data_IF_444448160460
#
_entry.id   IF_444448160460
#
_cell.length_a   1.000
_cell.length_b   1.000
_cell.length_c   1.000
_cell.angle_alpha   90.00
_cell.angle_beta   90.00
_cell.angle_gamma   90.00
#
_symmetry.space_group_name_H-M   'P 1'
#
loop_
_entity.id
_entity.type
_entity.pdbx_description
1 polymer ?
#
# COMPACT_ATOMS: atom_id res chain seq x y z
N UNK A 1 54.32 -28.78 -34.47
CA UNK A 1 53.83 -27.66 -33.59
C UNK A 1 52.40 -27.26 -34.00
N UNK A 2 51.51 -27.60 -34.18
CA UNK A 2 50.61 -27.29 -32.59
C UNK A 2 50.31 -26.05 -32.35
N UNK A 3 49.36 -25.22 -33.17
CA UNK A 3 48.81 -24.39 -32.65
C UNK A 3 47.40 -24.15 -31.87
N UNK A 4 47.78 -24.13 -30.45
CA UNK A 4 46.52 -24.28 -29.93
C UNK A 4 45.18 -23.32 -29.78
N UNK A 5 43.58 -23.62 -30.03
CA UNK A 5 42.92 -23.19 -29.71
C UNK A 5 42.46 -22.86 -28.76
N UNK A 6 42.57 -21.60 -28.01
CA UNK A 6 41.51 -21.58 -26.50
C UNK A 6 41.57 -19.94 -26.69
N UNK A 7 40.16 -19.22 -27.09
CA UNK A 7 39.19 -18.26 -26.42
C UNK A 7 38.32 -18.47 -25.89
N UNK A 8 38.78 -18.87 -24.63
CA UNK A 8 37.07 -18.84 -23.59
C UNK A 8 36.15 -17.28 -23.63
N UNK A 9 34.93 -17.59 -24.12
CA UNK A 9 34.15 -16.80 -23.99
C UNK A 9 33.79 -16.57 -22.32
N UNK A 10 33.52 -15.44 -22.02
CA UNK A 10 32.79 -14.78 -20.07
C UNK A 10 31.37 -14.88 -20.56
N UNK A 11 31.07 -15.65 -20.13
CA UNK A 11 29.32 -15.68 -19.20
C UNK A 11 29.15 -13.71 -18.88
N UNK A 12 28.02 -13.52 -19.37
CA UNK A 12 27.47 -12.79 -18.78
C UNK A 12 25.68 -13.04 -18.94
N UNK A 13 25.24 -14.11 -18.75
CA UNK A 13 23.65 -14.12 -18.58
C UNK A 13 23.41 -13.29 -17.42
N UNK A 14 23.37 -11.86 -18.13
CA UNK A 14 22.26 -10.98 -17.21
C UNK A 14 21.08 -11.34 -17.18
N UNK A 15 20.87 -12.42 -15.81
CA UNK A 15 19.54 -12.74 -15.30
C UNK A 15 18.46 -11.04 -15.55
N UNK A 16 17.27 -11.61 -16.12
CA UNK A 16 16.47 -10.59 -16.07
C UNK A 16 15.76 -11.07 -14.64
N UNK A 17 16.29 -10.27 -13.71
CA UNK A 17 14.96 -9.93 -12.25
C UNK A 17 14.14 -9.35 -12.42
N UNK A 18 12.58 -9.88 -12.48
CA UNK A 18 11.25 -10.25 -12.71
C UNK A 18 10.41 -9.17 -11.57
N UNK A 19 11.82 -8.92 -10.53
CA UNK A 19 11.52 -8.73 -9.20
C UNK A 19 11.64 -7.15 -8.78
N UNK A 20 11.83 -6.26 -10.12
CA UNK A 20 11.88 -4.46 -10.08
C UNK A 20 10.49 -4.06 -9.23
N UNK A 21 10.24 -4.39 -8.12
CA UNK A 21 9.04 -3.51 -7.34
C UNK A 21 10.33 -1.97 -7.81
N UNK A 22 9.46 -1.36 -8.23
CA UNK A 22 9.84 0.00 -8.72
C UNK A 22 10.09 0.53 -7.32
N UNK A 23 11.40 0.81 -6.74
CA UNK A 23 11.40 1.47 -6.49
C UNK A 23 10.44 3.14 -6.17
N UNK A 24 9.26 3.06 -5.95
CA UNK A 24 9.00 4.76 -5.12
C UNK A 24 9.97 4.90 -4.32
N UNK A 25 10.74 5.76 -4.74
CA UNK A 25 11.55 6.30 -4.40
C UNK A 25 11.39 7.87 -4.71
N UNK A 26 9.92 8.21 -4.42
CA UNK A 26 9.30 9.51 -4.50
C UNK A 26 9.22 9.61 -3.04
N UNK A 27 9.94 11.13 -2.69
CA UNK A 27 9.88 11.36 -1.60
C UNK A 27 8.47 11.79 -0.90
N UNK A 28 7.34 11.17 -0.79
CA UNK A 28 6.23 11.33 -0.98
C UNK A 28 6.02 10.89 0.80
N UNK A 29 6.09 12.24 1.53
CA UNK A 29 5.15 12.55 2.68
C UNK A 29 3.99 11.35 3.25
N UNK A 30 4.26 10.09 3.68
CA UNK A 30 3.05 9.14 4.05
C UNK A 30 2.38 9.47 5.10
N UNK A 31 1.02 9.59 5.34
CA UNK A 31 0.23 9.81 6.59
C UNK A 31 -0.22 8.61 7.01
N UNK A 32 0.23 8.18 8.08
CA UNK A 32 -0.61 6.98 8.66
C UNK A 32 -1.87 7.27 9.63
N UNK A 33 -3.03 6.31 8.60
CA UNK A 33 -4.22 6.77 9.19
C UNK A 33 -4.79 5.50 10.19
N UNK A 34 -5.36 5.81 11.11
CA UNK A 34 -6.15 4.66 11.87
C UNK A 34 -7.57 4.71 11.52
N UNK A 35 -8.00 3.78 11.07
CA UNK A 35 -9.59 3.05 11.13
C UNK A 35 -10.26 1.92 12.03
N UNK A 36 -11.20 2.04 12.50
CA UNK A 36 -11.81 0.95 13.07
C UNK A 36 -12.35 0.04 12.53
N UNK A 37 -12.02 -0.36 11.69
CA UNK A 37 -12.27 -1.37 11.25
C UNK A 37 -11.19 -2.45 10.81
N UNK A 38 -11.56 -3.85 11.17
CA UNK A 38 -11.08 -4.46 10.85
C UNK A 38 -11.24 -6.24 9.89
N UNK A 39 -10.72 -7.28 9.83
CA UNK A 39 -11.31 -8.51 10.17
C UNK A 39 -12.35 -8.75 10.42
N UNK A 40 -12.98 -8.76 11.47
CA UNK A 40 -13.88 -9.15 12.10
C UNK A 40 -15.19 -8.03 11.90
N UNK A 41 -14.84 -7.11 10.95
CA UNK A 41 -16.17 -6.41 10.32
C UNK A 41 -16.26 -6.88 8.69
N UNK A 42 -15.52 -8.16 8.45
CA UNK A 42 -15.74 -9.05 7.17
C UNK A 42 -14.78 -8.39 6.30
N UNK A 43 -13.71 -7.74 6.45
CA UNK A 43 -12.47 -6.86 5.52
C UNK A 43 -11.73 -8.14 5.32
N UNK A 44 -11.07 -8.30 4.15
CA UNK A 44 -9.85 -8.71 3.46
C UNK A 44 -9.15 -7.67 3.01
N UNK A 45 -7.71 -7.98 2.65
CA UNK A 45 -6.68 -7.00 2.36
C UNK A 45 -7.36 -6.33 1.14
N UNK A 46 -7.55 -6.93 -0.02
CA UNK A 46 -8.25 -6.47 -1.16
C UNK A 46 -9.49 -5.61 -1.08
N UNK A 47 -10.20 -5.88 -0.43
CA UNK A 47 -11.60 -6.02 -0.16
C UNK A 47 -11.72 -4.55 0.68
N UNK A 48 -10.80 -4.37 1.59
CA UNK A 48 -10.87 -3.07 2.83
C UNK A 48 -10.11 -2.26 2.13
N UNK A 49 -9.19 -2.09 1.20
CA UNK A 49 -8.44 -1.23 -0.03
C UNK A 49 -9.49 -1.01 -1.00
N UNK A 50 -10.34 -2.04 -2.02
CA UNK A 50 -11.17 -1.12 -2.68
C UNK A 50 -12.03 -0.03 -1.69
N UNK A 51 -12.54 -0.40 -0.75
CA UNK A 51 -13.27 0.20 -0.07
C UNK A 51 -12.74 1.42 0.48
N UNK A 52 -11.72 1.24 0.89
CA UNK A 52 -11.83 3.04 1.18
C UNK A 52 -10.96 4.00 0.15
N UNK A 53 -10.57 3.40 -1.08
CA UNK A 53 -10.91 4.05 -2.12
C UNK A 53 -11.67 4.34 -3.03
N UNK A 54 -12.71 3.69 -3.01
CA UNK A 54 -14.54 3.80 -3.32
C UNK A 54 -14.64 4.70 -2.73
N UNK A 55 -14.80 4.43 -1.50
CA UNK A 55 -15.25 5.82 -0.70
C UNK A 55 -14.70 7.09 -0.58
N UNK A 56 -13.67 7.47 -1.20
CA UNK A 56 -12.66 8.61 -1.16
C UNK A 56 -12.47 8.86 -2.63
N UNK A 57 -13.11 8.44 -3.97
CA UNK A 57 -12.85 8.78 -5.01
C UNK A 57 -11.11 8.75 -5.36
N UNK A 58 -10.46 8.09 -4.68
CA UNK A 58 -9.01 8.04 -4.86
C UNK A 58 -8.53 6.57 -5.76
N UNK A 59 -7.30 7.26 -6.13
CA UNK A 59 -6.63 6.46 -6.68
C UNK A 59 -5.44 5.52 -5.67
N UNK A 60 -5.30 4.00 -6.69
CA UNK A 60 -4.71 3.09 -5.30
C UNK A 60 -3.15 3.83 -5.27
N UNK A 61 -2.27 4.83 -6.60
CA UNK A 61 -0.98 4.97 -6.39
C UNK A 61 -0.92 6.12 -4.70
N UNK A 62 -2.03 6.45 -4.47
CA UNK A 62 -2.03 7.31 -3.30
C UNK A 62 -1.62 6.34 -1.86
N UNK A 63 -1.73 4.87 -2.08
CA UNK A 63 -1.66 4.04 -0.86
C UNK A 63 -0.41 3.65 -0.37
N UNK A 64 0.15 3.31 0.77
CA UNK A 64 1.13 2.62 0.42
C UNK A 64 1.14 1.37 1.28
N UNK A 65 1.72 1.33 2.79
CA UNK A 65 1.61 -0.06 3.14
C UNK A 65 0.10 -0.07 4.62
N UNK A 66 -0.22 -0.81 4.41
CA UNK A 66 -1.42 -1.36 5.22
C UNK A 66 -1.22 -2.53 6.23
N UNK A 67 -1.55 -2.16 7.53
CA UNK A 67 -1.49 -2.98 8.67
C UNK A 67 -2.79 -3.68 9.40
N UNK A 68 -3.46 -4.55 8.71
CA UNK A 68 -4.82 -5.04 9.31
C UNK A 68 -4.60 -5.65 10.43
N UNK A 69 -5.68 -5.35 11.68
CA UNK A 69 -5.69 -6.54 13.01
C UNK A 69 -7.45 -6.81 12.77
N UNK A 70 -7.95 -7.36 13.95
CA UNK A 70 -9.14 -7.75 13.75
C UNK A 70 -10.26 -7.28 14.03
N UNK A 71 -9.71 -5.85 14.71
CA UNK A 71 -11.01 -4.59 15.29
C UNK A 71 -10.36 -3.26 14.78
N UNK A 72 -9.42 -3.27 14.09
CA UNK A 72 -8.81 -1.61 13.30
C UNK A 72 -7.76 -2.32 12.47
N UNK A 73 -7.60 -1.31 11.50
CA UNK A 73 -6.51 -1.04 10.17
C UNK A 73 -6.20 0.34 10.33
N UNK A 74 -4.69 0.09 9.65
CA UNK A 74 -3.39 1.51 9.54
C UNK A 74 -3.16 1.42 8.28
N UNK A 75 -3.19 2.21 7.69
CA UNK A 75 -2.88 2.34 6.23
C UNK A 75 -2.49 3.34 5.91
N UNK A 76 -1.11 3.27 5.38
CA UNK A 76 -0.40 4.73 4.88
C UNK A 76 -1.08 5.52 3.89
N UNK A 77 -1.14 6.73 3.56
CA UNK A 77 -1.49 7.69 2.46
C UNK A 77 -0.81 8.58 2.50
N UNK A 78 -0.62 8.96 0.92
CA UNK A 78 0.16 10.31 0.36
C UNK A 78 -0.60 11.59 1.70
N UNK A 79 0.18 12.01 2.04
CA UNK A 79 -0.29 13.37 2.69
C UNK A 79 -1.26 14.20 2.54
N UNK A 80 -1.02 14.49 0.82
CA UNK A 80 -2.27 15.61 -0.03
C UNK A 80 -3.33 14.79 0.19
N UNK A 81 -3.70 13.47 0.25
CA UNK A 81 -4.62 12.82 0.06
C UNK A 81 -5.23 12.30 1.18
N UNK A 82 -4.25 12.29 2.40
CA UNK A 82 -5.08 12.05 3.70
C UNK A 82 -6.19 12.61 4.42
N UNK A 83 -6.40 14.07 4.16
CA UNK A 83 -7.22 14.59 4.53
C UNK A 83 -8.39 14.55 4.26
N UNK A 84 -8.55 14.48 2.52
CA UNK A 84 -9.57 13.89 1.50
C UNK A 84 -10.41 12.06 2.24
N UNK A 85 -9.38 11.64 2.57
CA UNK A 85 -9.67 10.28 3.05
C UNK A 85 -10.55 10.23 4.49
N UNK A 86 -9.87 11.02 5.17
CA UNK A 86 -10.24 10.86 6.30
C UNK A 86 -11.85 11.81 6.31
N UNK A 87 -11.98 12.80 5.96
CA UNK A 87 -13.63 13.37 5.44
C UNK A 87 -14.42 12.61 4.79
N UNK A 88 -13.67 11.69 3.91
CA UNK A 88 -14.97 10.58 2.89
C UNK A 88 -15.30 9.88 3.96
N UNK A 89 -14.73 9.26 4.65
CA UNK A 89 -14.78 8.16 5.62
C UNK A 89 -15.39 8.05 6.70
N UNK A 90 -14.38 9.09 7.70
CA UNK A 90 -14.80 9.30 9.21
C UNK A 90 -16.63 9.95 9.28
N UNK A 91 -17.24 9.13 10.50
CA UNK A 91 -18.39 9.38 10.51
C UNK A 91 -19.53 8.42 9.46
N UNK A 92 -19.14 7.67 8.29
CA UNK A 92 -19.90 6.59 7.54
C UNK A 92 -20.44 5.64 8.53
N UNK A 93 -21.39 5.19 8.19
CA UNK A 93 -21.62 3.33 8.73
C UNK A 93 -21.55 2.76 7.26
N UNK A 94 -21.13 1.61 8.08
CA UNK A 94 -20.63 0.20 7.50
C UNK A 94 -21.40 -1.46 8.66
N UNK A 95 -22.37 -1.34 7.49
CA UNK A 95 -22.76 -2.59 8.38
C UNK A 95 -23.49 -2.40 9.73
N UNK A 96 -24.12 -1.24 9.95
CA UNK A 96 -24.91 -0.53 11.51
C UNK A 96 -23.55 -0.59 12.62
N UNK A 97 -21.97 -0.24 12.25
CA UNK A 97 -21.15 0.32 12.90
C UNK A 97 -20.59 1.60 12.45
N UNK A 98 -20.51 2.91 13.03
CA UNK A 98 -20.08 4.25 13.03
C UNK A 98 -18.44 3.56 12.55
N UNK A 99 -17.92 4.12 11.38
CA UNK A 99 -16.51 4.33 11.07
C UNK A 99 -16.03 5.25 11.91
N UNK A 100 -14.95 4.98 12.09
CA UNK A 100 -13.64 6.39 12.52
C UNK A 100 -12.63 5.99 11.97
N UNK A 101 -12.25 6.94 11.30
CA UNK A 101 -11.24 7.58 10.71
C UNK A 101 -10.30 8.54 11.32
N UNK A 102 -8.60 8.22 11.24
CA UNK A 102 -7.85 9.51 11.67
C UNK A 102 -6.75 9.22 11.82
N UNK A 103 -5.79 10.29 11.82
CA UNK A 103 -4.07 10.09 11.91
C UNK A 103 -3.66 9.67 12.86
N UNK A 104 -3.15 8.18 12.65
CA UNK A 104 -2.39 8.20 13.85
C UNK A 104 -1.55 8.37 14.75
N UNK A 105 -0.93 9.53 14.29
CA UNK A 105 -0.18 10.43 15.68
C UNK A 105 -0.78 11.30 16.71
N UNK A 106 -2.05 11.33 16.38
CA UNK A 106 -3.05 12.29 17.09
C UNK A 106 -3.60 11.87 18.50
N UNK A 107 -2.49 11.22 19.24
CA UNK A 107 -2.63 11.07 20.28
C UNK A 107 -2.02 11.63 21.91
#
# INVERSE_FOLDING_TARGET
ERRQLERGAPDQGRRKDPNGRKKFDESGNFTKLFVNLGTKDGFYKASFLQFILDMSDLRKDVLGRIDMKEMNSWVEVDAKSAKQMIRAIDGKNYRGRKIRMNEANSR
#
